data_IF_658598865385
#
_entry.id   IF_658598865385
#
_cell.length_a   1.000
_cell.length_b   1.000
_cell.length_c   1.000
_cell.angle_alpha   90.00
_cell.angle_beta   90.00
_cell.angle_gamma   90.00
#
_symmetry.space_group_name_H-M   'P 1'
#
loop_
_entity.id
_entity.type
_entity.pdbx_description
1 polymer ?
#
# COMPACT_ATOMS: atom_id res chain seq x y z
N UNK A 1 -83.69 -20.19 46.97
CA UNK A 1 -83.84 -20.95 45.24
C UNK A 1 -82.42 -19.95 44.41
N UNK A 2 -81.71 -21.27 44.31
CA UNK A 2 -81.78 -22.80 43.71
C UNK A 2 -81.04 -22.33 42.76
N UNK A 3 -79.91 -22.61 42.31
CA UNK A 3 -79.39 -23.56 41.21
C UNK A 3 -78.05 -23.18 40.67
N UNK A 4 -76.87 -24.44 41.06
CA UNK A 4 -76.43 -25.76 40.43
C UNK A 4 -75.73 -25.40 39.64
N UNK A 5 -74.78 -26.01 40.16
CA UNK A 5 -72.77 -26.26 39.09
C UNK A 5 -73.61 -27.10 38.27
N UNK A 6 -72.35 -26.26 37.11
CA UNK A 6 -71.66 -27.74 36.26
C UNK A 6 -70.55 -27.22 35.59
N UNK A 7 -70.06 -28.35 36.05
CA UNK A 7 -68.39 -28.66 35.51
C UNK A 7 -68.35 -28.90 34.34
N UNK A 8 -67.75 -28.15 33.48
CA UNK A 8 -66.66 -28.45 32.06
C UNK A 8 -65.10 -28.86 32.51
N UNK A 9 -65.11 -30.05 31.89
CA UNK A 9 -63.29 -30.56 32.07
C UNK A 9 -63.16 -29.82 30.50
N UNK A 10 -61.65 -29.22 30.79
CA UNK A 10 -60.75 -29.13 29.74
C UNK A 10 -59.93 -29.96 29.76
N UNK A 11 -59.51 -30.73 28.54
CA UNK A 11 -58.94 -31.55 27.96
C UNK A 11 -57.41 -30.78 27.82
N UNK A 12 -56.26 -31.39 28.11
CA UNK A 12 -54.90 -30.78 28.11
C UNK A 12 -54.07 -31.18 26.62
N UNK A 13 -54.45 -30.52 26.03
CA UNK A 13 -53.84 -30.82 24.67
C UNK A 13 -52.29 -30.64 24.50
N UNK A 14 -51.19 -31.88 24.59
CA UNK A 14 -49.68 -31.63 24.68
C UNK A 14 -49.36 -31.10 23.20
N UNK A 15 -48.88 -29.72 23.04
CA UNK A 15 -48.31 -29.72 21.84
C UNK A 15 -46.62 -30.29 21.55
N UNK A 16 -46.66 -31.17 20.77
CA UNK A 16 -45.02 -31.48 20.50
C UNK A 16 -44.66 -30.49 19.88
N UNK A 17 -43.66 -29.30 20.35
CA UNK A 17 -43.03 -28.24 19.59
C UNK A 17 -41.87 -29.23 19.00
N UNK A 18 -41.52 -29.49 17.13
CA UNK A 18 -40.66 -29.41 16.93
C UNK A 18 -39.97 -28.49 16.48
N UNK A 19 -38.23 -28.13 17.45
CA UNK A 19 -37.50 -27.22 17.25
C UNK A 19 -36.58 -27.79 15.95
N UNK A 20 -37.17 -26.90 15.08
CA UNK A 20 -36.31 -27.24 13.84
C UNK A 20 -35.02 -26.58 13.99
N UNK A 21 -34.36 -27.02 14.36
CA UNK A 21 -32.70 -26.53 13.95
C UNK A 21 -32.38 -26.03 12.74
N UNK A 22 -32.63 -24.14 12.58
CA UNK A 22 -31.81 -24.66 11.35
C UNK A 22 -30.79 -23.65 11.52
N UNK A 23 -30.01 -24.74 10.52
CA UNK A 23 -28.46 -24.66 10.37
C UNK A 23 -28.66 -24.15 9.44
N UNK A 24 -28.27 -22.22 9.93
CA UNK A 24 -27.53 -21.36 8.50
C UNK A 24 -26.19 -21.99 8.22
N UNK A 25 -26.01 -22.13 7.07
CA UNK A 25 -24.73 -21.98 6.55
C UNK A 25 -24.10 -21.44 6.97
N UNK A 26 -23.51 -21.05 7.46
CA UNK A 26 -22.57 -19.31 7.32
C UNK A 26 -21.39 -19.91 5.92
N UNK A 27 -22.47 -18.70 5.33
CA UNK A 27 -21.82 -18.82 3.92
C UNK A 27 -20.20 -17.94 4.20
N UNK A 28 -19.46 -18.95 2.88
CA UNK A 28 -18.17 -18.82 3.39
C UNK A 28 -17.96 -17.00 2.82
N UNK A 29 -17.10 -16.73 3.90
CA UNK A 29 -16.78 -15.37 4.06
C UNK A 29 -15.42 -15.46 2.44
N UNK A 30 -16.25 -14.56 1.50
CA UNK A 30 -15.65 -14.05 0.23
C UNK A 30 -13.86 -13.88 1.00
N UNK A 31 -12.98 -14.15 0.76
CA UNK A 31 -11.90 -14.47 1.33
C UNK A 31 -11.55 -12.98 0.27
N UNK A 32 -11.44 -11.80 1.14
CA UNK A 32 -10.80 -10.69 0.25
C UNK A 32 -9.39 -10.93 0.41
N UNK A 33 -8.35 -11.17 -0.32
CA UNK A 33 -6.76 -10.80 -0.77
C UNK A 33 -6.73 -9.67 -1.92
N UNK A 34 -5.24 -9.56 -2.02
CA UNK A 34 -4.31 -8.42 -2.75
C UNK A 34 -2.90 -8.97 -2.94
N UNK A 35 -2.50 -8.81 -3.96
CA UNK A 35 -1.39 -8.78 -4.29
C UNK A 35 -0.54 -7.20 -4.08
N UNK A 36 0.72 -7.97 -3.87
CA UNK A 36 1.70 -6.94 -3.43
C UNK A 36 3.10 -7.04 -4.27
N UNK A 37 3.53 -6.33 -5.35
CA UNK A 37 4.80 -5.90 -6.01
C UNK A 37 5.51 -4.99 -6.19
N UNK A 38 6.68 -4.83 -6.19
CA UNK A 38 7.38 -3.09 -6.22
C UNK A 38 8.76 -3.74 -6.94
N UNK A 39 9.33 -2.81 -7.20
CA UNK A 39 10.53 -2.80 -7.60
C UNK A 39 10.87 -3.74 -9.01
N UNK A 40 9.79 -3.74 -9.88
CA UNK A 40 10.16 -4.55 -10.79
C UNK A 40 8.85 -3.96 -12.11
N UNK A 41 9.56 -4.20 -13.64
CA UNK A 41 10.26 -5.02 -13.81
C UNK A 41 11.93 -4.36 -13.77
N UNK A 42 13.20 -4.98 -13.35
CA UNK A 42 14.42 -4.59 -13.62
C UNK A 42 14.90 -5.65 -14.77
N UNK A 43 15.64 -4.68 -15.64
CA UNK A 43 16.15 -5.00 -16.67
C UNK A 43 15.69 -5.92 -18.08
N UNK A 44 15.82 -5.62 -19.24
CA UNK A 44 15.27 -6.45 -20.30
C UNK A 44 14.30 -7.73 -19.96
N UNK A 45 15.51 -8.96 -18.78
CA UNK A 45 15.00 -10.03 -18.73
C UNK A 45 13.87 -9.80 -17.91
N UNK A 46 13.47 -9.41 -16.99
CA UNK A 46 12.55 -9.15 -16.28
C UNK A 46 11.11 -8.37 -16.84
N UNK A 47 11.69 -7.51 -17.74
CA UNK A 47 10.58 -6.83 -18.61
C UNK A 47 10.01 -7.52 -19.87
N UNK A 48 10.69 -8.55 -19.89
CA UNK A 48 10.32 -9.87 -20.96
C UNK A 48 8.95 -11.10 -20.26
N UNK A 49 9.12 -11.06 -19.14
CA UNK A 49 8.66 -12.27 -18.26
C UNK A 49 7.47 -11.15 -17.35
N UNK A 50 7.67 -9.62 -17.52
CA UNK A 50 6.31 -9.28 -16.60
C UNK A 50 5.15 -9.78 -17.23
N UNK A 51 4.90 -9.47 -18.42
CA UNK A 51 3.46 -10.28 -18.90
C UNK A 51 3.18 -11.54 -18.80
N UNK A 52 3.97 -12.54 -18.25
CA UNK A 52 3.81 -14.10 -17.44
C UNK A 52 3.67 -14.04 -15.81
N UNK A 53 4.19 -13.04 -15.72
CA UNK A 53 3.86 -12.69 -14.06
C UNK A 53 2.75 -12.08 -13.57
N UNK A 54 2.61 -11.28 -14.68
CA UNK A 54 1.17 -10.41 -13.90
C UNK A 54 0.34 -11.19 -14.42
N UNK A 55 -0.06 -12.38 -15.71
CA UNK A 55 -0.80 -13.47 -15.65
C UNK A 55 -0.92 -14.52 -14.92
N UNK A 56 0.16 -14.50 -14.12
CA UNK A 56 0.03 -15.67 -13.05
C UNK A 56 -0.64 -15.04 -12.03
N UNK A 57 -0.86 -13.81 -11.54
CA UNK A 57 -1.08 -12.49 -10.44
C UNK A 57 -2.97 -12.76 -10.72
N UNK A 58 -3.29 -12.52 -12.02
CA UNK A 58 -4.63 -12.58 -12.87
C UNK A 58 -5.12 -14.27 -12.28
N UNK A 59 -4.18 -15.00 -12.45
CA UNK A 59 -4.96 -16.30 -12.71
C UNK A 59 -5.33 -17.23 -10.97
N UNK A 60 -4.86 -16.13 -10.27
CA UNK A 60 -5.23 -16.33 -8.41
C UNK A 60 -6.93 -15.71 -8.30
N UNK A 61 -7.77 -16.35 -8.08
CA UNK A 61 -8.88 -16.04 -8.17
C UNK A 61 -9.61 -15.54 -7.05
N UNK A 62 -8.55 -15.50 -6.06
CA UNK A 62 -8.43 -14.77 -4.28
C UNK A 62 -7.81 -13.36 -4.62
N UNK A 63 -7.39 -12.86 -4.99
CA UNK A 63 -6.67 -11.53 -5.36
C UNK A 63 -7.84 -10.94 -5.82
N UNK A 64 -8.48 -9.57 -5.57
CA UNK A 64 -9.31 -8.54 -5.68
C UNK A 64 -8.88 -7.03 -6.11
N UNK A 65 -7.65 -7.47 -6.22
CA UNK A 65 -6.42 -6.20 -6.00
C UNK A 65 -4.89 -6.27 -6.35
N UNK A 66 -4.34 -5.09 -7.02
CA UNK A 66 -2.80 -5.43 -7.18
C UNK A 66 -2.77 -4.10 -6.31
N UNK A 67 -1.35 -4.17 -5.68
CA UNK A 67 -0.56 -2.87 -5.37
C UNK A 67 0.48 -2.94 -6.13
N UNK A 68 1.72 -2.11 -7.07
CA UNK A 68 2.55 -1.80 -7.48
C UNK A 68 3.37 -0.49 -6.58
N UNK A 69 4.59 -1.09 -5.78
CA UNK A 69 5.26 -0.14 -4.94
C UNK A 69 6.08 1.08 -4.91
N UNK A 70 6.13 1.14 -6.84
CA UNK A 70 7.20 1.99 -7.17
C UNK A 70 7.98 1.20 -8.00
N UNK A 71 8.65 1.87 -8.41
CA UNK A 71 10.28 1.47 -8.84
C UNK A 71 10.31 0.34 -10.46
N UNK A 72 9.49 1.03 -11.47
CA UNK A 72 8.76 0.08 -12.12
C UNK A 72 10.15 -0.13 -13.41
N UNK A 73 11.68 -0.12 -13.05
CA UNK A 73 12.53 0.11 -14.01
C UNK A 73 13.77 0.26 -13.05
N UNK A 74 14.97 -0.39 -13.41
CA UNK A 74 16.36 0.29 -12.71
C UNK A 74 16.55 1.15 -13.55
N UNK A 75 16.42 1.91 -14.26
CA UNK A 75 17.61 2.87 -15.27
C UNK A 75 16.81 3.18 -16.48
N UNK A 76 15.23 3.40 -17.27
CA UNK A 76 14.91 3.75 -17.77
C UNK A 76 13.87 5.01 -17.59
N UNK A 77 14.44 6.14 -17.61
CA UNK A 77 13.00 7.17 -17.73
C UNK A 77 12.45 8.00 -18.78
N UNK A 78 12.88 7.09 -20.23
CA UNK A 78 12.19 7.48 -21.35
C UNK A 78 10.10 7.23 -21.36
N UNK A 79 9.60 8.31 -22.18
CA UNK A 79 8.07 7.97 -22.73
C UNK A 79 7.79 7.23 -22.71
N UNK A 80 8.31 6.60 -23.45
CA UNK A 80 8.47 5.41 -24.20
C UNK A 80 8.37 3.91 -23.82
N UNK A 81 9.49 4.05 -22.58
CA UNK A 81 9.59 2.92 -21.51
C UNK A 81 8.03 3.16 -20.36
N UNK A 82 7.79 4.27 -19.91
CA UNK A 82 7.01 4.43 -19.63
C UNK A 82 5.36 4.21 -19.67
N UNK A 83 5.19 4.56 -21.42
CA UNK A 83 3.87 3.72 -21.83
C UNK A 83 4.28 2.03 -21.56
N UNK A 84 5.27 1.67 -22.05
CA UNK A 84 5.36 0.31 -22.44
C UNK A 84 5.21 -0.41 -20.77
N UNK A 85 5.49 0.16 -19.60
CA UNK A 85 5.26 -0.27 -18.50
C UNK A 85 3.58 0.03 -18.24
N UNK A 86 2.94 0.81 -18.66
CA UNK A 86 1.33 0.98 -18.57
C UNK A 86 0.36 0.20 -19.31
N UNK A 87 1.25 -0.34 -20.78
CA UNK A 87 1.06 -1.58 -21.36
C UNK A 87 0.94 -2.38 -20.73
N UNK A 88 1.84 -3.00 -19.63
CA UNK A 88 2.32 -4.24 -18.74
C UNK A 88 0.54 -3.80 -17.83
N UNK A 89 0.62 -2.48 -16.93
CA UNK A 89 -0.38 -2.19 -16.05
C UNK A 89 -1.66 -2.69 -16.69
N UNK A 90 -1.80 -2.27 -17.91
CA UNK A 90 -3.17 -2.60 -18.35
C UNK A 90 -3.46 -3.82 -18.75
N UNK A 91 -2.71 -5.26 -18.11
CA UNK A 91 -2.91 -6.13 -18.46
C UNK A 91 -3.50 -6.41 -16.81
N UNK A 92 -2.97 -6.34 -15.89
CA UNK A 92 -3.89 -6.71 -14.80
C UNK A 92 -5.38 -6.79 -15.17
N UNK A 93 -6.26 -7.83 -14.55
CA UNK A 93 -7.78 -7.96 -14.68
C UNK A 93 -8.26 -7.04 -13.46
N UNK A 94 -7.73 -7.43 -12.12
CA UNK A 94 -8.14 -6.56 -11.24
C UNK A 94 -7.37 -5.00 -11.05
N UNK A 95 -8.47 -4.33 -9.83
CA UNK A 95 -7.87 -3.20 -9.59
C UNK A 95 -6.45 -2.88 -9.29
N UNK A 96 -5.72 -2.01 -10.29
CA UNK A 96 -4.21 -1.57 -10.34
C UNK A 96 -4.19 -0.11 -9.34
N UNK A 97 -3.52 -0.34 -7.57
CA UNK A 97 -3.27 0.84 -7.80
C UNK A 97 -1.32 0.77 -7.28
N UNK A 98 -0.97 2.11 -7.89
CA UNK A 98 0.61 2.69 -8.37
C UNK A 98 0.72 3.84 -6.90
N UNK A 99 1.78 3.60 -6.65
CA UNK A 99 2.80 4.73 -6.36
C UNK A 99 4.37 4.67 -6.88
N UNK A 100 4.71 6.04 -7.53
CA UNK A 100 5.82 6.34 -8.27
C UNK A 100 7.27 6.13 -6.74
N UNK A 101 8.18 5.16 -7.12
CA UNK A 101 9.55 4.94 -6.87
C UNK A 101 10.46 6.10 -7.14
N UNK A 102 11.97 6.13 -6.65
CA UNK A 102 12.72 7.15 -7.24
C UNK A 102 13.33 6.73 -8.48
N UNK A 103 13.30 5.81 -8.68
CA UNK A 103 13.98 5.12 -9.95
C UNK A 103 13.13 5.96 -11.42
N UNK A 104 12.16 5.95 -11.52
CA UNK A 104 10.98 6.54 -12.44
C UNK A 104 10.96 7.84 -12.67
N UNK A 105 11.66 8.78 -11.56
CA UNK A 105 11.80 10.48 -11.72
C UNK A 105 12.96 10.69 -10.71
N UNK A 106 13.29 10.89 -9.57
CA UNK A 106 14.09 11.14 -9.11
C UNK A 106 15.35 10.89 -9.32
N UNK A 107 15.78 9.81 -9.55
CA UNK A 107 17.16 8.92 -9.75
C UNK A 107 17.04 9.63 -11.37
N UNK A 108 16.29 9.72 -12.31
CA UNK A 108 16.39 10.54 -13.49
C UNK A 108 17.44 11.23 -14.16
N UNK A 109 18.02 11.62 -13.03
CA UNK A 109 19.36 12.80 -13.52
C UNK A 109 20.34 11.94 -13.56
N UNK A 110 20.54 10.85 -13.11
CA UNK A 110 21.88 10.43 -13.10
C UNK A 110 22.45 9.78 -15.19
N UNK A 111 23.73 9.72 -15.14
CA UNK A 111 24.33 10.06 -16.54
C UNK A 111 23.56 8.51 -16.85
N UNK A 112 23.40 7.41 -16.24
CA UNK A 112 23.38 6.17 -17.11
C UNK A 112 22.23 6.08 -17.29
N UNK A 113 20.97 7.37 -16.86
CA UNK A 113 19.42 6.72 -17.70
C UNK A 113 19.30 8.40 -18.22
N UNK A 114 20.23 8.91 -18.63
CA UNK A 114 20.26 9.90 -20.13
C UNK A 114 19.63 11.50 -19.48
N UNK A 115 20.40 11.58 -17.86
CA UNK A 115 20.44 12.74 -17.26
C UNK A 115 19.21 14.07 -17.62
N UNK A 116 18.04 13.55 -17.34
CA UNK A 116 16.70 13.63 -17.41
C UNK A 116 16.54 14.78 -16.46
N UNK A 117 15.65 16.21 -16.04
CA UNK A 117 15.07 16.63 -15.30
C UNK A 117 14.25 15.95 -14.35
N UNK A 118 14.69 15.83 -13.33
CA UNK A 118 13.62 14.99 -12.29
C UNK A 118 12.00 15.39 -12.23
N UNK A 119 11.52 16.61 -11.94
CA UNK A 119 10.60 17.21 -11.86
C UNK A 119 10.16 16.98 -12.94
N UNK A 120 10.69 17.19 -14.57
CA UNK A 120 9.98 16.98 -15.90
C UNK A 120 9.70 15.39 -15.86
N UNK A 121 10.38 14.93 -15.40
CA UNK A 121 10.05 13.13 -15.44
C UNK A 121 8.97 12.75 -14.37
N UNK A 122 9.04 13.15 -13.24
CA UNK A 122 7.68 13.04 -12.18
C UNK A 122 6.41 13.86 -13.52
N UNK A 123 6.41 15.02 -13.79
CA UNK A 123 5.36 15.25 -14.49
C UNK A 123 4.78 14.18 -15.77
N UNK A 124 5.52 13.77 -16.63
CA UNK A 124 5.91 13.04 -17.06
C UNK A 124 5.38 11.14 -16.41
N UNK A 125 5.74 10.50 -15.70
CA UNK A 125 5.17 9.47 -14.60
C UNK A 125 3.37 10.02 -14.39
N UNK A 126 3.23 11.05 -14.10
CA UNK A 126 1.96 11.89 -13.48
C UNK A 126 1.09 11.52 -14.47
N UNK A 127 1.26 12.01 -15.82
CA UNK A 127 0.51 12.11 -17.12
C UNK A 127 0.13 10.97 -17.64
N UNK A 128 1.30 9.66 -17.19
CA UNK A 128 1.33 8.50 -18.13
C UNK A 128 0.10 7.44 -16.93
N UNK A 129 0.66 7.45 -15.90
CA UNK A 129 0.00 6.69 -14.98
C UNK A 129 -1.07 7.42 -13.88
N UNK A 130 -1.69 8.45 -14.12
CA UNK A 130 -2.33 9.01 -13.40
C UNK A 130 -3.51 10.13 -13.89
N UNK A 131 -4.20 9.56 -15.73
CA UNK A 131 -4.49 10.55 -16.11
C UNK A 131 -6.15 10.80 -16.10
N UNK A 132 -6.55 9.99 -15.11
CA UNK A 132 -7.65 9.72 -14.56
C UNK A 132 -7.62 9.94 -13.51
N UNK A 133 -7.39 11.10 -12.71
CA UNK A 133 -7.49 10.89 -11.03
C UNK A 133 -8.45 10.59 -10.34
N UNK A 134 -8.92 9.70 -9.12
CA UNK A 134 -10.16 8.96 -8.81
C UNK A 134 -10.45 7.77 -8.67
N UNK A 135 -9.80 7.18 -9.89
CA UNK A 135 -9.66 5.40 -10.33
C UNK A 135 -8.20 5.03 -10.55
N UNK A 136 -8.24 3.69 -10.24
CA UNK A 136 -7.48 3.05 -10.27
C UNK A 136 -7.24 2.46 -11.75
N UNK A 137 -5.04 1.92 -11.42
CA UNK A 137 -5.33 1.49 -13.09
C UNK A 137 -5.72 -0.50 -13.31
N UNK A 138 -5.26 -0.85 -14.00
CA UNK A 138 -6.04 -2.45 -14.48
C UNK A 138 -7.26 -2.38 -15.33
N UNK A 139 -7.89 -3.11 -15.77
CA UNK A 139 -9.27 -3.25 -16.33
C UNK A 139 -10.06 -2.94 -15.82
N UNK A 140 -10.62 -3.70 -14.23
CA UNK A 140 -11.47 -3.69 -13.66
C UNK A 140 -11.23 -2.64 -12.46
N UNK A 141 -11.01 -0.88 -13.30
CA UNK A 141 -10.69 0.03 -12.53
C UNK A 141 -12.05 0.31 -11.39
N UNK A 142 -11.35 0.88 -10.02
CA UNK A 142 -12.22 1.40 -9.40
C UNK A 142 -12.23 2.62 -8.81
N UNK A 143 -13.33 3.22 -8.37
CA UNK A 143 -13.50 4.60 -7.53
C UNK A 143 -12.61 4.87 -6.28
N UNK A 144 -11.57 5.41 -6.37
CA UNK A 144 -10.84 5.93 -4.94
C UNK A 144 -10.69 7.38 -5.00
N UNK A 145 -10.42 7.51 -3.79
CA UNK A 145 -10.12 8.98 -2.98
C UNK A 145 -9.25 9.49 -3.56
N UNK A 146 -8.38 10.20 -4.59
CA UNK A 146 -7.54 11.01 -4.91
C UNK A 146 -6.68 12.37 -4.23
N UNK A 147 -5.82 12.52 -3.67
CA UNK A 147 -5.62 13.95 -2.73
C UNK A 147 -5.35 14.93 -4.22
N UNK A 148 -5.65 15.91 -3.71
CA UNK A 148 -5.95 17.22 -4.91
C UNK A 148 -4.49 17.77 -5.04
N UNK A 149 -3.80 18.08 -6.06
CA UNK A 149 -2.76 17.91 -6.53
C UNK A 149 -1.39 16.74 -6.68
N UNK A 150 -1.84 16.11 -5.75
CA UNK A 150 -1.26 14.44 -5.56
C UNK A 150 -2.24 13.55 -5.82
N UNK A 151 -2.24 13.46 -7.37
CA UNK A 151 -3.01 12.39 -8.04
C UNK A 151 -2.91 10.82 -7.83
N UNK A 152 -1.72 10.50 -7.27
CA UNK A 152 -1.22 9.51 -6.74
C UNK A 152 -1.05 9.04 -5.75
N UNK A 153 -1.58 9.67 -4.41
CA UNK A 153 -2.04 9.32 -3.28
C UNK A 153 -2.95 9.10 -3.64
N UNK A 154 -3.60 8.14 -3.17
CA UNK A 154 -5.38 7.66 -3.27
C UNK A 154 -5.61 6.97 -2.12
N UNK A 155 -6.32 6.90 -1.43
CA UNK A 155 -6.92 6.14 -0.40
C UNK A 155 -8.97 5.57 -0.87
N UNK A 156 -9.21 4.25 -0.60
CA UNK A 156 -10.32 3.74 -0.56
C UNK A 156 -10.74 2.68 0.79
N UNK A 157 -11.93 1.83 0.38
CA UNK A 157 -11.89 0.97 1.66
C UNK A 157 -12.19 -0.54 0.41
N UNK A 158 -11.52 -1.58 1.50
CA UNK A 158 -11.57 -3.05 1.12
C UNK A 158 -11.59 -4.22 1.84
N UNK A 159 -12.52 -5.05 1.39
CA UNK A 159 -12.31 -6.53 2.90
C UNK A 159 -12.48 -6.05 4.76
N UNK A 160 -13.33 -4.80 4.75
CA UNK A 160 -13.20 -4.36 5.87
C UNK A 160 -11.52 -3.55 6.47
N UNK A 161 -10.81 -2.97 5.22
CA UNK A 161 -9.64 -2.27 5.80
C UNK A 161 -9.49 -0.50 4.73
N UNK A 162 -9.17 0.34 5.87
CA UNK A 162 -8.76 0.99 4.87
C UNK A 162 -7.21 1.14 4.27
N UNK A 163 -7.44 1.60 3.08
CA UNK A 163 -5.79 1.48 2.18
C UNK A 163 -5.28 2.61 1.55
N UNK A 164 -4.12 3.05 1.78
CA UNK A 164 -3.73 4.48 0.72
C UNK A 164 -2.70 4.07 0.31
N UNK A 165 -2.40 4.89 -0.47
CA UNK A 165 -0.80 4.90 -1.27
C UNK A 165 -0.16 6.37 -0.92
N UNK A 166 1.27 6.37 -0.35
CA UNK A 166 1.52 6.79 -0.12
C UNK A 166 3.03 7.58 -1.00
N UNK A 167 2.75 8.71 -1.59
CA UNK A 167 4.39 8.97 -2.51
C UNK A 167 5.44 9.42 -1.86
N UNK A 168 6.24 8.33 -1.27
CA UNK A 168 7.58 8.65 -0.56
C UNK A 168 8.22 7.88 -1.39
N UNK A 169 9.38 8.44 -1.36
CA UNK A 169 10.60 7.99 -2.72
C UNK A 169 11.89 7.36 -1.74
N UNK A 170 12.60 6.20 -2.38
CA UNK A 170 13.94 6.25 -2.27
C UNK A 170 15.19 7.67 -2.54
N UNK A 171 16.23 7.13 -2.46
CA UNK A 171 17.22 8.68 -2.19
C UNK A 171 17.04 9.95 -1.57
N UNK A 172 16.92 9.40 -0.39
CA UNK A 172 16.43 10.01 0.88
C UNK A 172 15.24 11.40 0.21
N UNK A 173 14.38 10.37 -0.24
CA UNK A 173 13.24 11.25 -0.60
C UNK A 173 13.06 12.38 -1.56
N UNK A 174 14.03 12.51 -2.82
CA UNK A 174 14.60 13.41 -3.77
C UNK A 174 15.64 14.29 -3.07
N UNK A 175 16.18 13.89 -1.76
CA UNK A 175 17.14 15.07 -1.74
C UNK A 175 18.42 14.74 -1.53
N UNK A 176 18.82 13.94 -2.24
CA UNK A 176 20.39 13.50 -3.14
C UNK A 176 20.61 14.64 -4.03
N UNK A 177 21.58 15.43 -3.96
CA UNK A 177 21.98 15.91 -4.97
C UNK A 177 21.50 15.52 -6.23
N UNK A 178 20.92 16.28 -7.37
CA UNK A 178 21.41 15.56 -8.69
C UNK A 178 22.63 16.01 -9.67
N UNK A 179 23.52 15.33 -9.41
CA UNK A 179 24.95 15.17 -9.55
C UNK A 179 25.25 14.55 -11.18
N UNK A 180 24.38 14.09 -11.63
CA UNK A 180 24.01 13.62 -13.03
C UNK A 180 24.02 15.07 -13.85
N UNK A 181 23.32 16.15 -13.27
CA UNK A 181 22.88 17.41 -13.71
C UNK A 181 24.23 18.57 -13.27
N UNK A 182 25.17 17.83 -12.88
CA UNK A 182 26.55 18.99 -12.20
C UNK A 182 25.96 19.60 -10.85
N UNK A 183 24.90 19.35 -10.25
CA UNK A 183 24.78 19.62 -8.58
C UNK A 183 25.28 18.95 -8.21
N UNK A 184 25.80 19.77 -6.62
CA UNK A 184 26.26 19.13 -5.80
C UNK A 184 25.87 19.54 -4.76
N UNK A 185 24.65 19.99 -4.51
CA UNK A 185 23.60 19.91 -3.21
C UNK A 185 22.15 19.96 -3.77
N UNK A 186 21.38 19.90 -2.92
CA UNK A 186 20.10 19.78 -3.61
C UNK A 186 19.74 21.01 -4.54
N UNK A 187 18.84 21.08 -5.41
CA UNK A 187 18.30 22.70 -5.61
C UNK A 187 17.47 23.17 -5.04
N UNK A 188 16.68 24.45 -5.34
CA UNK A 188 15.76 25.08 -4.58
C UNK A 188 14.27 24.18 -4.97
N UNK A 189 13.94 24.10 -6.79
CA UNK A 189 12.96 23.72 -6.81
C UNK A 189 12.76 22.24 -6.40
N UNK A 190 13.67 21.55 -6.59
CA UNK A 190 13.96 20.41 -5.83
C UNK A 190 13.48 20.12 -4.07
N UNK A 191 14.07 21.01 -3.42
CA UNK A 191 13.74 21.03 -1.78
C UNK A 191 12.19 21.31 -1.88
N UNK A 192 11.76 22.40 -2.76
CA UNK A 192 10.65 22.86 -2.78
C UNK A 192 9.28 21.86 -2.99
N UNK A 193 9.86 21.09 -3.96
CA UNK A 193 8.53 19.89 -4.49
C UNK A 193 8.91 18.88 -3.31
N UNK A 194 9.66 18.84 -2.61
CA UNK A 194 9.92 17.40 -1.76
C UNK A 194 9.52 17.94 -0.11
N UNK A 195 9.56 19.49 -0.24
CA UNK A 195 8.33 20.22 0.96
C UNK A 195 6.93 19.75 0.98
N UNK A 196 6.65 20.14 -0.23
CA UNK A 196 5.38 20.22 -0.59
C UNK A 196 4.72 19.14 -0.61
N UNK A 197 5.55 17.90 -1.43
CA UNK A 197 5.01 16.28 -1.09
C UNK A 197 4.98 15.84 0.28
N UNK A 198 6.06 15.71 1.04
CA UNK A 198 5.90 15.52 2.46
C UNK A 198 5.02 16.45 3.39
N UNK A 199 4.74 17.78 2.94
CA UNK A 199 3.28 18.16 3.84
C UNK A 199 2.34 17.26 2.97
N UNK A 200 1.57 17.19 1.61
CA UNK A 200 0.66 16.17 1.08
C UNK A 200 0.42 14.72 2.10
N UNK A 201 1.95 14.33 1.47
CA UNK A 201 1.94 12.75 2.50
C UNK A 201 1.17 12.84 3.74
N UNK A 202 1.93 13.98 4.69
CA UNK A 202 1.28 13.94 6.03
C UNK A 202 -0.08 13.70 6.11
N UNK A 203 -0.52 15.25 5.52
CA UNK A 203 -2.13 15.70 5.04
C UNK A 203 -3.10 13.86 4.78
N UNK A 204 -2.02 13.27 3.63
CA UNK A 204 -3.07 11.91 3.25
C UNK A 204 -2.87 10.91 4.33
N UNK A 205 -1.64 10.98 5.17
CA UNK A 205 -2.04 9.81 6.39
C UNK A 205 -2.90 10.26 7.38
N UNK A 206 -2.75 11.49 7.40
CA UNK A 206 -4.17 11.82 8.91
C UNK A 206 -5.20 11.71 8.00
N UNK A 207 -5.71 11.86 7.02
CA UNK A 207 -7.20 11.76 6.21
C UNK A 207 -7.85 9.85 6.38
N UNK A 208 -6.36 9.25 5.83
CA UNK A 208 -6.71 7.93 6.04
C UNK A 208 -6.89 7.15 7.15
N UNK A 209 -5.88 7.41 8.29
CA UNK A 209 -6.64 7.53 9.88
C UNK A 209 -7.67 7.67 10.14
N UNK A 210 -8.39 8.84 10.13
CA UNK A 210 -9.63 9.48 9.92
C UNK A 210 -10.59 9.06 9.28
N UNK A 211 -10.48 8.79 7.94
CA UNK A 211 -11.43 7.57 7.57
C UNK A 211 -11.64 6.43 8.36
N UNK A 212 -10.41 5.83 8.32
CA UNK A 212 -10.48 4.67 9.29
C UNK A 212 -11.25 4.73 9.97
N UNK A 213 -11.04 5.60 11.11
CA UNK A 213 -11.78 5.51 12.06
C UNK A 213 -13.24 5.83 12.07
N UNK A 214 -13.65 6.31 10.83
CA UNK A 214 -15.51 6.79 10.84
C UNK A 214 -15.81 5.32 10.46
N UNK A 215 -14.69 5.01 8.97
CA UNK A 215 -15.92 3.94 8.97
C UNK A 215 -15.74 2.39 9.69
N UNK A 216 -14.86 2.49 11.02
CA UNK A 216 -14.54 1.82 11.80
C UNK A 216 -13.88 0.47 11.37
N UNK A 217 -12.99 0.60 10.53
CA UNK A 217 -12.07 -0.35 9.94
C UNK A 217 -11.45 -1.53 10.57
N UNK A 218 -11.17 -2.28 10.24
CA UNK A 218 -10.49 -3.27 11.17
C UNK A 218 -8.68 -3.03 10.84
N UNK A 219 -8.21 -2.55 10.08
CA UNK A 219 -7.28 -2.48 10.24
C UNK A 219 -6.49 -0.50 9.14
N UNK A 220 -5.24 -0.13 9.07
CA UNK A 220 -5.23 0.58 7.63
C UNK A 220 -3.94 -0.02 7.16
N UNK A 221 -3.74 -0.24 6.13
CA UNK A 221 -2.62 -0.21 5.00
C UNK A 221 -2.34 0.72 4.13
N UNK A 222 -0.78 0.98 4.46
CA UNK A 222 -0.39 2.03 3.97
C UNK A 222 0.71 1.40 2.71
N UNK A 223 0.79 1.87 1.72
CA UNK A 223 1.54 1.60 0.39
C UNK A 223 2.49 2.96 -0.12
N UNK A 224 3.85 2.22 -0.03
CA UNK A 224 4.61 3.55 -0.33
C UNK A 224 6.00 2.22 -1.02
N UNK A 225 7.17 3.54 -1.74
CA UNK A 225 8.01 2.73 -2.45
C UNK A 225 8.74 2.80 -1.37
N UNK A 226 9.53 4.28 -0.78
CA UNK A 226 10.93 4.35 0.28
C UNK A 226 10.60 3.68 1.56
N UNK A 227 11.91 2.81 1.78
CA UNK A 227 12.26 1.87 2.80
C UNK A 227 12.86 2.89 4.02
N UNK A 228 11.86 3.02 5.01
CA UNK A 228 12.33 4.43 5.65
C UNK A 228 13.21 4.13 7.06
N UNK A 229 13.09 2.56 6.72
CA UNK A 229 14.09 1.73 8.29
C UNK A 229 14.51 0.76 7.75
N UNK A 230 15.53 1.42 6.55
CA UNK A 230 16.42 0.35 5.71
C UNK A 230 17.89 0.25 6.96
N UNK A 231 18.27 -0.85 7.36
CA UNK A 231 19.60 -1.21 7.70
C UNK A 231 20.54 -0.42 7.26
N UNK A 232 21.29 0.42 8.20
CA UNK A 232 22.86 0.91 7.39
C UNK A 232 22.42 2.64 6.91
N UNK A 233 21.14 3.06 6.86
CA UNK A 233 21.04 4.22 6.44
C UNK A 233 21.15 5.67 7.44
N UNK A 234 21.34 5.17 8.58
CA UNK A 234 21.09 6.32 9.51
C UNK A 234 21.87 7.63 9.54
N UNK A 235 21.81 8.12 8.40
CA UNK A 235 22.67 9.62 8.01
C UNK A 235 21.58 10.62 8.78
N UNK A 236 22.42 11.56 8.22
CA UNK A 236 21.65 13.18 9.00
C UNK A 236 20.71 13.75 7.85
N UNK A 237 20.79 13.10 6.68
CA UNK A 237 20.23 13.08 5.30
C UNK A 237 18.97 12.49 5.46
N UNK A 238 19.29 11.38 5.69
CA UNK A 238 18.03 10.29 5.74
C UNK A 238 17.06 10.22 6.71
N UNK A 239 17.18 10.90 7.93
CA UNK A 239 16.57 11.35 9.28
C UNK A 239 15.53 12.43 8.76
N UNK A 240 16.62 13.77 8.08
CA UNK A 240 15.79 15.05 7.14
C UNK A 240 14.57 14.84 6.78
N UNK A 241 15.08 13.38 5.58
CA UNK A 241 13.75 13.44 4.48
C UNK A 241 12.73 12.64 5.14
N UNK A 242 12.86 11.53 5.97
CA UNK A 242 11.91 11.08 6.49
C UNK A 242 10.97 11.19 8.08
N UNK A 243 11.88 12.14 8.91
CA UNK A 243 11.27 12.48 10.27
C UNK A 243 10.09 12.68 10.74
N UNK A 244 9.56 13.91 9.55
CA UNK A 244 8.35 14.58 10.02
C UNK A 244 6.94 13.14 9.36
N UNK A 245 7.63 12.69 8.56
CA UNK A 245 6.65 11.62 8.16
C UNK A 245 6.37 10.43 8.89
N UNK A 246 7.62 9.67 9.65
CA UNK A 246 7.56 8.65 10.44
C UNK A 246 6.78 8.89 11.71
N UNK A 247 7.12 10.51 12.56
CA UNK A 247 6.36 10.93 13.68
C UNK A 247 5.09 11.37 13.36
N UNK A 248 4.48 11.06 12.01
CA UNK A 248 3.05 11.55 11.51
C UNK A 248 2.32 9.85 11.80
N UNK A 249 3.06 9.07 11.18
CA UNK A 249 2.35 7.48 11.35
C UNK A 249 2.57 7.24 12.66
N UNK A 250 3.55 6.81 13.34
CA UNK A 250 3.51 7.03 14.79
C UNK A 250 2.77 7.30 15.46
N UNK A 251 2.36 8.83 15.64
CA UNK A 251 1.55 9.60 16.02
C UNK A 251 0.36 8.98 15.52
N UNK A 252 -0.08 8.94 14.34
CA UNK A 252 -1.53 8.28 13.96
C UNK A 252 -1.86 6.49 14.44
N UNK A 253 -0.95 6.08 14.12
CA UNK A 253 -0.93 4.64 14.51
C UNK A 253 -1.17 4.29 15.85
N UNK A 254 -0.65 5.32 16.86
CA UNK A 254 -1.02 5.75 18.14
C UNK A 254 -2.02 6.03 18.76
N UNK A 255 -2.63 6.68 18.07
CA UNK A 255 -3.99 7.16 18.63
C UNK A 255 -5.63 6.11 17.91
N UNK A 256 -4.99 5.47 16.82
CA UNK A 256 -5.56 4.41 16.18
C UNK A 256 -6.03 3.34 16.73
N UNK A 257 -4.88 2.74 17.56
CA UNK A 257 -4.85 1.66 18.43
C UNK A 257 -5.20 0.17 17.92
N UNK A 258 -5.65 0.52 16.48
CA UNK A 258 -5.73 -1.14 15.83
C UNK A 258 -4.49 -1.24 15.14
N UNK A 259 -4.10 -2.07 14.18
CA UNK A 259 -3.70 -2.95 13.56
C UNK A 259 -2.93 -2.02 12.30
N UNK A 260 -1.85 -1.66 11.96
CA UNK A 260 -1.51 -0.79 10.78
C UNK A 260 -0.10 -1.31 9.91
N UNK A 261 -0.19 -1.56 8.84
CA UNK A 261 0.43 -2.12 7.49
C UNK A 261 1.04 -1.22 7.21
N UNK A 262 2.14 -1.03 6.86
CA UNK A 262 3.67 -0.10 5.94
C UNK A 262 3.83 -1.38 4.98
N UNK A 263 3.42 -1.09 3.63
CA UNK A 263 4.27 -2.16 2.70
C UNK A 263 5.22 -1.01 1.77
N UNK A 264 6.47 -1.75 1.69
CA UNK A 264 7.39 -0.78 1.28
C UNK A 264 8.45 -1.25 0.10
N UNK A 265 8.81 -0.67 -0.73
CA UNK A 265 10.15 -1.63 -1.38
C UNK A 265 11.37 -1.13 -1.29
N UNK A 266 12.16 -0.94 -2.42
CA UNK A 266 13.14 -0.04 -2.07
C UNK A 266 15.15 -0.74 -1.82
N UNK A 267 14.41 -1.31 -0.67
CA UNK A 267 16.17 -2.80 -0.27
C UNK A 267 16.16 -3.56 -0.53
N UNK A 268 14.84 -3.91 -1.63
CA UNK A 268 14.62 -4.99 -2.56
C UNK A 268 14.98 -6.44 -2.00
N UNK A 269 14.75 -6.39 -0.38
CA UNK A 269 15.08 -8.04 0.63
C UNK A 269 13.33 -8.22 1.27
N UNK A 270 12.68 -8.95 1.42
CA UNK A 270 11.91 -9.19 2.35
C UNK A 270 12.02 -9.37 3.56
N UNK A 271 11.42 -8.16 3.94
CA UNK A 271 11.58 -8.38 5.73
C UNK A 271 9.94 -8.22 6.35
N UNK A 272 9.67 -8.33 7.61
CA UNK A 272 8.15 -8.29 7.98
C UNK A 272 8.87 -8.26 9.56
N UNK A 273 8.79 -7.22 10.21
CA UNK A 273 9.32 -6.33 11.30
C UNK A 273 7.88 -5.18 11.88
N UNK A 274 8.54 -4.65 13.70
CA UNK A 274 7.72 -3.78 14.00
C UNK A 274 8.60 -2.68 14.12
N UNK A 275 9.35 -1.84 13.33
CA UNK A 275 10.23 -0.84 13.62
C UNK A 275 10.27 -0.16 14.52
N UNK A 276 9.07 0.46 14.66
CA UNK A 276 8.69 1.24 15.78
C UNK A 276 8.74 1.10 17.33
N UNK A 277 9.14 -0.55 17.48
CA UNK A 277 9.47 -0.70 18.80
C UNK A 277 10.90 -0.98 19.10
N UNK A 278 11.67 -0.38 18.42
CA UNK A 278 12.66 -0.80 18.93
C UNK A 278 13.52 0.69 19.63
N UNK A 279 14.33 0.62 19.62
CA UNK A 279 14.89 1.84 20.84
C UNK A 279 15.91 2.56 19.64
N UNK A 280 16.40 1.70 18.53
CA UNK A 280 17.00 2.09 17.42
C UNK A 280 16.74 3.13 16.40
N UNK A 281 15.14 2.71 16.07
CA UNK A 281 14.37 4.01 15.38
C UNK A 281 13.38 4.96 15.97
N UNK A 282 12.88 4.76 17.24
CA UNK A 282 12.69 5.30 18.19
C UNK A 282 13.66 6.84 18.62
N UNK A 283 15.33 6.34 18.63
CA UNK A 283 16.14 7.48 18.96
C UNK A 283 16.11 8.16 17.73
N UNK A 284 16.24 7.38 16.78
CA UNK A 284 16.97 7.97 15.64
C UNK A 284 15.84 8.96 15.11
N UNK A 285 14.52 8.72 14.83
CA UNK A 285 13.32 9.58 14.68
C UNK A 285 12.79 10.49 15.78
N UNK A 286 13.33 10.58 16.86
CA UNK A 286 13.10 11.34 17.98
C UNK A 286 11.93 11.15 18.19
N UNK A 287 11.08 9.83 18.74
CA UNK A 287 9.46 8.93 18.83
C UNK A 287 9.71 8.92 20.13
N UNK A 288 8.43 9.47 21.04
CA UNK A 288 8.49 9.86 22.71
C UNK A 288 8.10 8.08 23.16
N UNK A 289 7.56 7.35 22.40
CA UNK A 289 7.11 5.95 22.56
C UNK A 289 7.39 4.78 22.03
N UNK A 290 7.08 3.92 22.49
CA UNK A 290 6.88 2.67 20.96
C UNK A 290 5.33 2.46 20.63
N UNK A 291 5.63 2.50 19.38
CA UNK A 291 4.57 1.98 18.31
C UNK A 291 4.14 0.20 18.23
N UNK A 292 3.50 -0.31 18.83
CA UNK A 292 3.77 -1.86 18.73
C UNK A 292 2.71 -2.23 17.85
N UNK A 293 1.58 -1.35 17.51
CA UNK A 293 0.67 -2.12 16.43
C UNK A 293 1.05 -1.71 14.85
N UNK A 294 1.99 -0.62 14.59
CA UNK A 294 2.29 -0.65 13.03
C UNK A 294 3.63 -2.08 13.09
N UNK A 295 3.00 -2.89 12.16
CA UNK A 295 4.04 -3.52 11.18
C UNK A 295 4.77 -3.30 10.14
N UNK A 296 5.90 -3.22 9.71
CA UNK A 296 6.38 -2.97 8.23
C UNK A 296 6.79 -4.29 7.42
N UNK A 297 6.20 -4.36 6.41
CA UNK A 297 6.66 -5.48 5.19
C UNK A 297 7.40 -4.49 4.23
N UNK A 298 8.49 -4.84 3.86
CA UNK A 298 9.58 -4.80 2.68
C UNK A 298 9.22 -5.86 1.59
N UNK A 299 8.79 -5.98 0.39
CA UNK A 299 8.88 -6.84 -0.31
C UNK A 299 9.92 -7.01 -1.03
N UNK A 300 10.46 -8.14 -1.46
CA UNK A 300 11.46 -8.91 -2.65
C UNK A 300 11.39 -7.92 -4.01
N UNK A 301 12.19 -7.62 -4.38
CA UNK A 301 12.68 -6.53 -5.83
C UNK A 301 13.90 -6.61 -6.58
N UNK A 302 14.03 -5.68 -7.12
CA UNK A 302 15.76 -6.11 -8.27
C UNK A 302 15.37 -7.00 -9.03
N UNK A 303 16.43 -7.31 -9.88
CA UNK A 303 16.85 -8.03 -10.98
C UNK A 303 16.46 -9.57 -10.78
N UNK A 304 16.83 -9.99 -9.24
CA UNK A 304 17.32 -11.56 -8.54
C UNK A 304 15.27 -12.11 -8.36
N UNK A 305 14.52 -11.19 -8.31
CA UNK A 305 13.21 -10.78 -7.67
C UNK A 305 12.42 -11.99 -8.64
N UNK A 306 11.92 -13.78 -7.40
CA UNK A 306 11.02 -14.51 -8.15
C UNK A 306 9.79 -14.66 -7.51
N UNK A 307 9.49 -14.03 -6.94
CA UNK A 307 7.97 -13.68 -5.92
C UNK A 307 7.16 -12.56 -5.96
N UNK A 308 5.82 -12.99 -5.54
CA UNK A 308 5.24 -11.57 -5.17
C UNK A 308 4.34 -11.77 -4.41
N UNK A 309 4.14 -11.01 -2.92
CA UNK A 309 3.49 -10.75 -1.77
C UNK A 309 1.97 -10.82 -2.20
N UNK A 310 1.11 -12.03 -2.03
CA UNK A 310 -0.46 -12.65 -1.37
C UNK A 310 -0.64 -12.25 -0.46
N UNK A 311 -1.50 -11.03 0.46
CA UNK A 311 -2.12 -10.55 1.41
C UNK A 311 -3.34 -10.87 1.38
N UNK A 312 -3.81 -12.13 2.42
CA UNK A 312 -5.08 -12.20 3.19
C UNK A 312 -5.71 -11.78 4.34
N UNK A 313 -6.75 -11.05 3.63
CA UNK A 313 -7.55 -10.54 5.22
C UNK A 313 -8.29 -11.54 5.49
N UNK A 314 -7.66 -11.89 7.15
CA UNK A 314 -8.54 -13.31 7.43
C UNK A 314 -9.45 -12.63 9.15
N UNK A 315 -10.24 -13.74 9.09
CA UNK A 315 -10.84 -13.37 10.38
C UNK A 315 -9.95 -13.25 11.99
N UNK A 316 -10.34 -12.42 12.67
CA UNK A 316 -9.20 -12.55 13.86
C UNK A 316 -9.03 -11.19 14.42
N UNK A 317 -7.58 -11.26 15.01
CA UNK A 317 -6.84 -10.31 15.50
C UNK A 317 -5.40 -9.50 14.47
N UNK A 318 -5.02 -10.54 14.02
CA UNK A 318 -4.50 -10.69 12.96
C UNK A 318 -4.25 -9.72 11.76
N UNK A 319 -5.63 -10.12 11.55
CA UNK A 319 -6.31 -9.18 10.40
C UNK A 319 -5.68 -9.35 8.81
N UNK A 320 -4.31 -9.58 8.77
CA UNK A 320 -4.25 -9.78 7.50
C UNK A 320 -2.89 -10.73 7.87
N UNK A 321 -2.69 -12.23 6.53
CA UNK A 321 -1.70 -13.38 6.35
C UNK A 321 -0.99 -12.70 5.63
N UNK A 322 0.18 -12.70 5.46
CA UNK A 322 0.92 -12.08 4.44
C UNK A 322 1.42 -13.76 3.85
N UNK A 323 1.71 -14.30 2.24
CA UNK A 323 2.21 -15.28 2.37
C UNK A 323 3.27 -14.45 0.60
N UNK A 324 4.64 -15.15 0.92
CA UNK A 324 5.01 -15.14 -0.12
C UNK A 324 4.62 -16.20 -1.57
N UNK A 325 4.64 -15.86 -2.47
CA UNK A 325 4.45 -17.12 -3.16
C UNK A 325 5.32 -16.81 -4.65
N UNK A 326 5.90 -17.34 -5.18
CA UNK A 326 7.21 -17.81 -5.91
C UNK A 326 6.15 -17.25 -7.69
N UNK A 327 7.12 -17.11 -8.18
CA UNK A 327 6.62 -16.92 -9.90
C UNK A 327 7.12 -18.79 -10.25
N UNK A 328 6.48 -18.87 -11.26
CA UNK A 328 6.43 -20.26 -11.93
C UNK A 328 6.88 -20.23 -13.62
#
# INVERSE_FOLDING_TARGET
MGRAARMAGAALALALGLSGAVTGTAGAATSYSFAVIGDVPYGSTQLGLFPKRIAQINADPNVKMVSHLGDIGSGNCSSSYYQKIKSNFDKFVDPLVYTPGDNEWADCHRASVGRGNPLDRLASVRSVFFPAPGRTLGQNAIPVSAQAGYKENVSFAAGGLTLATLHIVGSENDRKPWTGLGYTSPTEPQLAEEAARVEATIAQIRSTFAAAKSANSRAVVLLTQADMFAPGTQSSGYRRAFQSIVRALASEAALFQRPVFLFNGDSHGYVKDKPLTTTKWQTFYGLTGSVANLSRVTIEGASTVDEWVRVNVVSGPEVLQIQRVAYT
#
